data_IF_516210608659
#
_entry.id   IF_516210608659
#
_cell.length_a   1.000
_cell.length_b   1.000
_cell.length_c   1.000
_cell.angle_alpha   90.00
_cell.angle_beta   90.00
_cell.angle_gamma   90.00
#
_symmetry.space_group_name_H-M   'P 1'
#
loop_
_entity.id
_entity.type
_entity.pdbx_description
1 polymer ?
#
# COMPACT_ATOMS: atom_id res chain seq x y z
N UNK A 1 -17.85 -9.16 22.50
CA UNK A 1 -18.00 -8.01 24.06
C UNK A 1 -16.86 -8.82 24.30
N UNK A 2 -16.59 -9.65 25.29
CA UNK A 2 -15.51 -9.91 26.06
C UNK A 2 -14.18 -10.13 24.85
N UNK A 3 -14.28 -11.10 24.03
CA UNK A 3 -13.28 -10.99 23.05
C UNK A 3 -12.42 -9.81 22.80
N UNK A 4 -13.10 -8.83 22.27
CA UNK A 4 -12.73 -7.36 21.78
C UNK A 4 -12.43 -6.68 23.02
N UNK A 5 -12.99 -6.45 24.20
CA UNK A 5 -11.95 -6.12 25.70
C UNK A 5 -10.57 -6.65 25.73
N UNK A 6 -10.33 -8.05 25.58
CA UNK A 6 -9.02 -9.01 25.61
C UNK A 6 -8.55 -8.37 24.34
N UNK A 7 -8.79 -8.27 23.33
CA UNK A 7 -8.07 -7.68 22.52
C UNK A 7 -7.16 -6.46 22.66
N UNK A 8 -8.02 -5.28 23.16
CA UNK A 8 -7.98 -3.79 23.34
C UNK A 8 -6.87 -4.18 24.20
N UNK A 9 -7.24 -4.87 25.64
CA UNK A 9 -6.35 -5.01 26.65
C UNK A 9 -4.78 -5.44 26.78
N UNK A 10 -4.97 -6.62 25.49
CA UNK A 10 -3.55 -7.06 24.77
C UNK A 10 -2.76 -6.48 23.69
N UNK A 11 -3.39 -5.25 23.45
CA UNK A 11 -3.22 -4.21 22.17
C UNK A 11 -2.62 -3.10 23.15
N UNK A 12 -2.69 -3.12 24.50
CA UNK A 12 -2.26 -1.80 25.31
C UNK A 12 -2.82 -0.29 24.86
N UNK A 13 -4.14 -0.82 24.10
CA UNK A 13 -5.10 0.14 23.84
C UNK A 13 -5.25 0.97 24.66
N UNK A 14 -5.01 2.48 24.81
CA UNK A 14 -5.39 3.48 26.02
C UNK A 14 -6.71 4.23 25.50
N UNK A 15 -7.33 4.53 26.00
CA UNK A 15 -8.68 5.72 25.47
C UNK A 15 -8.25 6.66 24.22
N UNK A 16 -6.89 7.20 24.50
CA UNK A 16 -5.74 7.98 24.33
C UNK A 16 -5.53 7.59 22.58
N UNK A 17 -5.15 6.87 22.40
CA UNK A 17 -4.93 5.75 21.01
C UNK A 17 -5.59 5.67 19.78
N UNK A 18 -6.92 6.34 19.85
CA UNK A 18 -7.75 6.33 18.88
C UNK A 18 -8.06 7.51 18.31
N UNK A 19 -7.33 8.20 18.20
CA UNK A 19 -7.32 9.61 16.97
C UNK A 19 -7.34 9.21 15.57
N UNK A 20 -8.35 7.98 15.12
CA UNK A 20 -7.71 8.11 13.51
C UNK A 20 -8.48 8.39 12.58
N UNK A 21 -9.04 9.59 12.23
CA UNK A 21 -9.45 10.20 11.28
C UNK A 21 -9.28 11.72 11.87
N UNK A 22 -9.05 12.19 11.08
CA UNK A 22 -8.84 13.93 11.14
C UNK A 22 -9.74 14.70 11.02
N UNK A 23 -10.87 14.41 11.94
CA UNK A 23 -12.43 15.12 11.65
C UNK A 23 -12.10 16.18 13.17
N UNK A 24 -11.94 17.19 12.92
CA UNK A 24 -12.27 18.01 13.57
C UNK A 24 -13.89 18.59 13.71
N UNK A 25 -14.67 17.22 14.29
CA UNK A 25 -15.85 17.66 15.18
C UNK A 25 -16.23 16.76 16.27
N UNK A 26 -15.53 17.05 17.37
CA UNK A 26 -16.00 16.32 18.56
C UNK A 26 -17.22 15.07 18.98
N UNK A 27 -17.03 14.07 18.55
CA UNK A 27 -18.16 12.71 18.65
C UNK A 27 -17.02 11.64 18.93
N UNK A 28 -17.42 11.23 20.09
CA UNK A 28 -16.78 9.53 20.80
C UNK A 28 -15.63 8.54 20.24
N UNK A 29 -15.32 8.03 21.02
CA UNK A 29 -14.28 7.49 21.38
C UNK A 29 -14.61 6.31 20.55
N UNK A 30 -13.88 6.50 18.83
CA UNK A 30 -14.00 5.48 18.03
C UNK A 30 -13.96 3.62 18.18
N UNK A 31 -13.38 3.50 19.27
CA UNK A 31 -12.85 2.38 19.63
C UNK A 31 -13.47 1.41 20.76
N UNK A 32 -14.40 2.21 21.66
CA UNK A 32 -15.70 1.17 22.21
C UNK A 32 -16.82 0.74 21.44
N UNK A 33 -16.84 0.93 20.02
CA UNK A 33 -17.74 -0.22 19.16
C UNK A 33 -17.08 -1.51 18.96
N UNK A 34 -17.94 -2.37 18.92
CA UNK A 34 -17.22 -3.47 18.50
C UNK A 34 -17.25 -3.40 16.89
N UNK A 35 -15.93 -3.85 16.09
CA UNK A 35 -16.32 -3.41 14.66
C UNK A 35 -17.22 -4.75 13.99
N UNK A 36 -17.71 -3.77 13.71
CA UNK A 36 -18.62 -4.78 12.14
C UNK A 36 -17.88 -6.03 10.96
N UNK A 37 -16.59 -5.95 11.20
CA UNK A 37 -16.00 -7.04 10.26
C UNK A 37 -16.52 -8.24 10.53
N UNK A 38 -16.32 -8.79 11.84
CA UNK A 38 -16.75 -9.75 11.47
C UNK A 38 -18.86 -10.63 11.17
N UNK A 39 -19.29 -9.17 10.57
CA UNK A 39 -20.47 -9.57 9.65
C UNK A 39 -19.87 -9.69 8.33
N UNK A 40 -19.01 -9.55 8.04
CA UNK A 40 -18.53 -9.84 6.30
C UNK A 40 -17.91 -11.10 6.26
N UNK A 41 -17.99 -11.50 5.01
CA UNK A 41 -17.45 -12.86 4.87
C UNK A 41 -16.34 -12.91 4.71
N UNK A 42 -15.47 -13.82 5.42
CA UNK A 42 -14.08 -13.92 5.81
C UNK A 42 -13.28 -14.04 4.59
N UNK A 43 -13.70 -14.63 3.06
CA UNK A 43 -13.00 -14.01 2.22
C UNK A 43 -12.78 -12.63 1.34
N UNK A 44 -14.32 -11.71 2.00
CA UNK A 44 -14.05 -10.42 1.68
C UNK A 44 -12.44 -9.65 2.74
N UNK A 45 -12.90 -9.89 3.83
CA UNK A 45 -11.78 -9.09 4.50
C UNK A 45 -10.40 -10.25 4.32
N UNK A 46 -10.19 -11.08 3.92
CA UNK A 46 -8.80 -11.09 3.23
C UNK A 46 -8.42 -10.78 2.20
N UNK A 47 -9.60 -10.28 1.56
CA UNK A 47 -8.89 -9.76 0.30
C UNK A 47 -8.61 -8.34 0.24
N UNK A 48 -9.87 -7.55 1.54
CA UNK A 48 -9.17 -6.25 1.91
C UNK A 48 -7.90 -6.17 2.10
N UNK A 49 -7.41 -6.97 3.48
CA UNK A 49 -6.33 -7.01 4.02
C UNK A 49 -5.21 -7.03 2.88
N UNK A 50 -5.42 -8.10 1.81
CA UNK A 50 -4.34 -8.35 0.54
C UNK A 50 -4.43 -6.65 0.03
N UNK A 51 -5.15 -6.40 -0.29
CA UNK A 51 -5.28 -5.34 -1.05
C UNK A 51 -4.57 -4.28 -0.61
N UNK A 52 -4.76 -3.63 1.46
CA UNK A 52 -4.12 -2.66 2.10
C UNK A 52 -2.23 -3.03 2.18
N UNK A 53 -2.00 -4.22 2.30
CA UNK A 53 -0.86 -4.93 2.21
C UNK A 53 -0.09 -4.72 0.53
N UNK A 54 -0.99 -4.84 -0.14
CA UNK A 54 -0.07 -4.41 -1.29
C UNK A 54 -0.15 -2.35 -1.53
N UNK A 55 -1.17 -2.14 -1.47
CA UNK A 55 -0.91 -0.61 -1.45
C UNK A 55 0.03 0.07 -0.80
N UNK A 56 -0.24 -0.46 0.69
CA UNK A 56 1.45 -0.28 1.49
C UNK A 56 2.52 -0.42 1.04
N UNK A 57 3.23 -1.14 0.30
CA UNK A 57 4.14 -1.99 -0.57
C UNK A 57 4.23 -0.86 -2.01
N UNK A 58 3.27 -1.11 -2.38
CA UNK A 58 3.43 -0.04 -3.67
C UNK A 58 3.77 1.29 -3.81
N UNK A 59 3.05 1.96 -2.66
CA UNK A 59 3.15 3.37 -2.47
C UNK A 59 5.10 3.71 -2.00
N UNK A 60 5.46 2.74 -1.22
CA UNK A 60 6.82 2.92 -0.90
C UNK A 60 7.74 2.71 -1.94
N UNK A 61 7.82 1.41 -2.85
CA UNK A 61 8.06 1.83 -4.21
C UNK A 61 8.32 2.82 -5.32
N UNK A 62 7.10 3.29 -5.09
CA UNK A 62 6.63 4.31 -6.32
C UNK A 62 7.31 5.80 -5.56
N UNK A 63 7.19 5.72 -4.04
CA UNK A 63 7.88 7.31 -3.61
C UNK A 63 9.21 7.45 -4.24
N UNK A 64 10.04 5.92 -3.58
CA UNK A 64 11.27 5.69 -4.27
C UNK A 64 11.60 6.11 -5.71
N UNK A 65 10.70 5.45 -6.49
CA UNK A 65 10.84 6.00 -8.05
C UNK A 65 10.80 7.80 -7.99
N UNK A 66 9.38 8.01 -7.56
CA UNK A 66 9.35 9.44 -7.85
C UNK A 66 10.33 10.50 -7.20
N UNK A 67 11.14 10.19 -6.49
CA UNK A 67 12.20 11.29 -5.46
C UNK A 67 13.12 11.12 -5.78
N UNK A 68 13.48 9.94 -7.15
CA UNK A 68 14.65 9.53 -7.70
C UNK A 68 14.82 10.09 -9.59
N UNK A 69 13.81 10.14 -9.85
CA UNK A 69 13.08 10.76 -11.53
C UNK A 69 12.91 11.83 -11.21
N UNK A 70 12.10 12.67 -10.09
CA UNK A 70 10.99 14.00 -10.01
C UNK A 70 12.43 15.34 -10.14
N UNK A 71 13.89 14.53 -9.21
CA UNK A 71 15.10 15.18 -9.30
C UNK A 71 15.29 15.05 -10.19
N UNK A 72 15.18 14.53 -11.59
CA UNK A 72 15.44 14.75 -12.65
C UNK A 72 15.23 16.23 -13.40
N UNK A 73 13.99 16.17 -13.57
CA UNK A 73 12.93 17.16 -14.17
C UNK A 73 13.28 18.96 -14.04
N UNK A 74 13.79 18.53 -12.51
CA UNK A 74 14.24 20.36 -12.16
C UNK A 74 15.28 20.92 -12.52
N UNK A 75 16.17 19.98 -13.44
CA UNK A 75 17.40 20.22 -14.19
C UNK A 75 17.42 20.95 -15.75
N UNK A 76 16.03 20.66 -15.70
CA UNK A 76 15.58 20.70 -17.32
C UNK A 76 15.01 22.25 -17.52
N UNK A 77 14.53 23.13 -16.08
CA UNK A 77 14.37 24.42 -16.19
C UNK A 77 14.97 25.52 -16.23
N UNK A 78 14.51 26.81 -17.14
CA UNK A 78 15.53 27.48 -16.81
C UNK A 78 15.96 28.42 -15.59
N UNK A 79 14.90 27.90 -14.50
CA UNK A 79 15.01 28.57 -13.17
C UNK A 79 15.89 27.80 -12.14
N UNK A 80 16.94 28.29 -11.99
CA UNK A 80 17.15 27.47 -11.03
C UNK A 80 16.85 27.91 -9.55
N UNK A 81 16.91 26.69 -8.99
CA UNK A 81 16.62 26.26 -7.28
C UNK A 81 17.85 25.20 -6.63
N UNK A 82 18.93 25.49 -6.97
CA UNK A 82 20.02 24.67 -6.17
C UNK A 82 20.49 23.49 -7.26
N UNK A 83 21.63 24.37 -7.65
CA UNK A 83 23.20 23.34 -7.94
C UNK A 83 23.36 22.95 -9.18
N UNK A 84 24.14 23.28 -10.51
CA UNK A 84 24.78 23.03 -11.73
C UNK A 84 24.91 22.08 -12.12
N UNK A 85 24.17 21.24 -12.41
CA UNK A 85 23.86 19.56 -13.07
C UNK A 85 24.55 19.75 -14.31
N UNK A 86 25.36 19.24 -14.82
CA UNK A 86 26.11 18.87 -15.85
C UNK A 86 25.95 17.71 -16.82
N UNK A 87 25.93 17.34 -17.83
CA UNK A 87 25.89 16.57 -18.50
C UNK A 87 25.67 15.07 -17.77
N UNK A 88 27.33 14.86 -16.95
CA UNK A 88 27.24 13.59 -16.22
C UNK A 88 26.58 13.53 -15.16
N UNK A 89 25.63 14.56 -14.51
CA UNK A 89 24.57 14.30 -13.36
C UNK A 89 23.26 14.03 -14.28
N UNK A 90 23.07 14.71 -15.09
CA UNK A 90 21.51 14.10 -16.10
C UNK A 90 22.21 12.56 -16.44
N UNK A 91 22.86 12.15 -16.86
CA UNK A 91 22.97 10.80 -17.50
C UNK A 91 23.39 10.10 -16.11
N UNK A 92 23.87 10.25 -14.72
CA UNK A 92 23.76 9.69 -13.55
C UNK A 92 21.99 9.67 -13.14
N UNK A 93 21.33 11.13 -13.26
CA UNK A 93 20.04 10.89 -12.72
C UNK A 93 19.28 10.12 -13.70
N UNK A 94 19.48 9.64 -15.12
CA UNK A 94 18.72 9.15 -16.20
C UNK A 94 18.84 7.75 -15.56
N UNK A 95 20.40 7.31 -14.91
CA UNK A 95 20.13 5.82 -14.93
C UNK A 95 19.67 5.74 -13.50
N UNK A 96 19.75 6.23 -12.40
CA UNK A 96 18.75 5.95 -11.39
C UNK A 96 17.68 6.30 -11.01
N UNK A 97 16.87 6.46 -12.20
CA UNK A 97 15.53 6.84 -12.12
C UNK A 97 15.32 5.25 -13.01
N UNK A 98 16.15 5.48 -13.95
CA UNK A 98 16.01 3.53 -14.90
C UNK A 98 16.04 2.07 -13.61
N UNK A 99 16.92 2.57 -12.99
CA UNK A 99 17.12 1.57 -11.94
C UNK A 99 16.10 1.40 -10.77
N UNK A 100 15.48 2.75 -10.74
CA UNK A 100 14.34 2.14 -9.56
C UNK A 100 12.82 2.06 -10.46
N UNK A 101 12.69 2.43 -11.87
CA UNK A 101 11.80 2.22 -12.45
C UNK A 101 12.06 0.29 -12.54
N UNK A 102 13.10 -0.07 -13.04
CA UNK A 102 13.30 -1.42 -13.08
C UNK A 102 13.30 -2.67 -12.18
N UNK A 103 13.70 -1.85 -10.47
CA UNK A 103 13.28 -2.37 -9.42
C UNK A 103 11.42 -2.56 -9.04
N UNK A 104 11.00 -1.31 -9.49
CA UNK A 104 9.59 -1.31 -9.42
C UNK A 104 8.87 -2.21 -10.31
N UNK A 105 9.22 -2.67 -11.69
CA UNK A 105 9.28 -3.69 -12.46
C UNK A 105 8.92 -4.59 -12.04
N UNK A 106 10.15 -5.22 -10.97
CA UNK A 106 10.59 -6.35 -11.38
C UNK A 106 9.83 -6.88 -9.54
N UNK A 107 9.27 -5.67 -9.21
CA UNK A 107 8.31 -5.90 -7.60
C UNK A 107 7.13 -6.32 -8.03
N UNK A 108 6.70 -5.89 -9.19
CA UNK A 108 5.43 -5.90 -9.84
C UNK A 108 5.48 -7.43 -10.42
N UNK A 109 6.29 -7.93 -11.55
CA UNK A 109 6.61 -9.12 -12.04
C UNK A 109 7.30 -10.05 -11.86
N UNK A 110 8.27 -9.67 -10.69
CA UNK A 110 8.77 -10.76 -10.12
C UNK A 110 8.08 -11.26 -8.69
N UNK A 111 7.88 -12.35 -8.32
CA UNK A 111 7.66 -13.65 -7.75
C UNK A 111 8.82 -13.67 -6.40
N UNK A 112 8.82 -13.20 -5.43
CA UNK A 112 9.62 -13.42 -4.06
C UNK A 112 9.03 -13.88 -3.20
N UNK A 113 8.74 -15.22 -2.23
CA UNK A 113 8.42 -15.08 -1.10
C UNK A 113 8.51 -14.40 -0.11
N UNK A 114 7.38 -13.63 0.98
CA UNK A 114 7.40 -12.36 1.64
C UNK A 114 6.88 -11.43 1.37
N UNK A 115 6.14 -11.21 0.16
CA UNK A 115 5.59 -9.77 -0.26
C UNK A 115 4.31 -10.33 0.20
N UNK A 116 3.82 -11.46 0.05
CA UNK A 116 2.56 -11.77 0.51
C UNK A 116 1.74 -12.13 -0.60
N UNK A 117 2.60 -12.65 -1.76
CA UNK A 117 2.37 -13.29 -3.01
C UNK A 117 1.86 -14.38 -3.28
N UNK A 118 2.79 -15.73 -1.47
CA UNK A 118 3.12 -16.96 -1.88
C UNK A 118 3.99 -17.08 -3.01
N UNK A 119 4.52 -16.47 -3.16
CA UNK A 119 5.80 -16.87 -4.77
C UNK A 119 4.99 -16.52 -6.20
N UNK A 120 4.08 -16.08 -6.49
CA UNK A 120 3.28 -15.69 -7.76
C UNK A 120 3.17 -14.54 -7.72
N UNK A 121 3.55 -14.05 -9.28
CA UNK A 121 2.92 -12.97 -9.61
C UNK A 121 1.46 -11.56 -8.72
N UNK A 122 1.64 -10.87 -8.84
CA UNK A 122 0.84 -10.18 -8.50
C UNK A 122 -0.95 -10.36 -9.19
N UNK A 123 -0.39 -9.74 -10.76
CA UNK A 123 -1.04 -10.61 -11.72
C UNK A 123 -2.08 -11.33 -11.54
N UNK A 124 -1.49 -12.69 -11.66
CA UNK A 124 -1.79 -13.92 -11.40
C UNK A 124 -2.92 -14.50 -10.31
N UNK A 125 -2.42 -13.75 -8.82
CA UNK A 125 -2.65 -13.94 -7.83
C UNK A 125 -4.40 -12.84 -8.45
N UNK A 126 -4.45 -11.66 -8.62
CA UNK A 126 -5.03 -10.77 -8.86
C UNK A 126 -6.41 -12.27 -9.81
N UNK A 127 -5.91 -12.39 -10.65
CA UNK A 127 -6.79 -13.20 -11.71
C UNK A 127 -7.58 -14.42 -10.91
N UNK A 128 -6.34 -15.12 -10.22
CA UNK A 128 -7.58 -15.83 -9.54
C UNK A 128 -8.60 -15.80 -8.43
N UNK A 129 -8.32 -14.31 -7.62
CA UNK A 129 -9.23 -13.65 -6.52
C UNK A 129 -10.36 -13.42 -7.67
N UNK A 130 -10.50 -12.81 -8.92
CA UNK A 130 -11.66 -12.64 -9.77
C UNK A 130 -12.22 -13.01 -10.15
N UNK A 131 -11.70 -14.54 -11.03
CA UNK A 131 -12.64 -16.00 -11.16
C UNK A 131 -12.43 -16.14 -9.89
N UNK A 132 -12.82 -16.17 -8.37
CA UNK A 132 -13.36 -16.89 -7.47
C UNK A 132 -14.44 -15.81 -7.42
N UNK A 133 -14.17 -14.33 -7.01
CA UNK A 133 -15.49 -13.50 -6.54
C UNK A 133 -16.81 -13.96 -7.39
N UNK A 134 -16.04 -14.10 -9.10
CA UNK A 134 -17.48 -14.18 -10.21
C UNK A 134 -17.89 -15.23 -9.90
N UNK A 135 -17.35 -16.45 -9.40
CA UNK A 135 -17.89 -17.56 -9.49
C UNK A 135 -18.80 -17.48 -8.41
N UNK A 136 -18.78 -17.02 -6.79
CA UNK A 136 -19.15 -16.74 -5.95
C UNK A 136 -20.42 -15.78 -6.55
N UNK A 137 -20.51 -14.57 -7.05
CA UNK A 137 -21.48 -13.99 -7.59
C UNK A 137 -22.33 -15.23 -8.74
N UNK A 138 -22.06 -15.94 -9.41
CA UNK A 138 -22.98 -16.64 -9.99
C UNK A 138 -23.66 -18.06 -9.57
N UNK A 139 -23.12 -17.98 -8.34
CA UNK A 139 -23.51 -19.18 -7.53
C UNK A 139 -24.49 -18.97 -6.58
N UNK A 140 -24.44 -17.74 -6.07
CA UNK A 140 -25.36 -16.88 -5.59
C UNK A 140 -27.01 -16.20 -6.01
N UNK A 141 -26.58 -16.16 -7.47
CA UNK A 141 -28.03 -16.42 -8.09
C UNK A 141 -28.87 -17.09 -8.05
#
# INVERSE_FOLDING_TARGET
KYIWTAMKHGAEMNGTMCNGDGSVTGSGSSCDDIPTIDLIPQYLRFLQEWVEHFCKQRQEKVNAVIENCKSCKNTSSKTKLGGTCNGECKTKCKNKCKDECEKYKKFIEKCKGGDGTAGSPWSKRWDQIYMRYSKYIEDAK
#
